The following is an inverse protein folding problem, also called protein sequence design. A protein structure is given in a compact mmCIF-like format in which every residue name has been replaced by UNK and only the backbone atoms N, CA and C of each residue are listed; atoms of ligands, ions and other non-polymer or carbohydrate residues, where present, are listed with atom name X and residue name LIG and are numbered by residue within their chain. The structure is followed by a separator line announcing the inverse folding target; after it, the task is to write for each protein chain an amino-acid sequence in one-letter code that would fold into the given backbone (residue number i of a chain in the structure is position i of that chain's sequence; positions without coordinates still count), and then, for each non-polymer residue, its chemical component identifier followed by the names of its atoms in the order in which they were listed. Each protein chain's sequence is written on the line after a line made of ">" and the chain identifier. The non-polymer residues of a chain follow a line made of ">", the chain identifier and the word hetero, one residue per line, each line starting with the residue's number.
data_IF_485145292045
#
_entry.id   IF_485145292045
#
_cell.length_a   1.000
_cell.length_b   1.000
_cell.length_c   1.000
_cell.angle_alpha   90.00
_cell.angle_beta   90.00
_cell.angle_gamma   90.00
#
_symmetry.space_group_name_H-M   'P 1'
#
loop_
_entity.id
_entity.type
_entity.pdbx_description
1 polymer ?
#
# COMPACT_ATOMS: atom_id res chain seq x y z
N UNK A 1 4.82 -5.76 -11.31
CA UNK A 1 5.63 -6.36 -9.86
C UNK A 1 4.38 -6.84 -9.10
N UNK A 2 3.65 -5.87 -7.99
CA UNK A 2 1.87 -6.51 -7.59
C UNK A 2 1.26 -7.14 -8.07
N UNK A 3 0.96 -7.23 -9.47
CA UNK A 3 0.45 -8.20 -10.18
C UNK A 3 0.79 -9.60 -10.74
N UNK A 4 2.06 -9.35 -10.48
CA UNK A 4 3.40 -10.41 -10.67
C UNK A 4 3.25 -11.49 -9.64
N UNK A 5 3.40 -10.88 -8.69
CA UNK A 5 3.31 -11.20 -7.49
C UNK A 5 1.80 -12.10 -6.95
N UNK A 6 0.99 -11.55 -7.27
CA UNK A 6 0.11 -11.96 -7.31
C UNK A 6 -0.54 -11.53 -5.83
N UNK A 7 -0.39 -10.17 -5.42
CA UNK A 7 -0.59 -8.63 -5.04
C UNK A 7 -1.53 -7.96 -5.63
N UNK A 8 -2.59 -7.48 -5.15
CA UNK A 8 -3.36 -6.09 -5.47
C UNK A 8 -3.07 -5.43 -4.03
N UNK A 9 -3.81 -4.17 -4.54
CA UNK A 9 -4.04 -3.22 -3.05
C UNK A 9 -5.12 -2.29 -3.51
N UNK A 10 -6.09 -2.44 -2.76
CA UNK A 10 -7.53 -1.26 -2.51
C UNK A 10 -6.97 -0.33 -1.79
N UNK A 11 -7.30 1.05 -2.38
CA UNK A 11 -8.36 1.85 -1.63
C UNK A 11 -8.65 1.59 -0.80
N UNK A 12 -8.89 1.98 0.69
CA UNK A 12 -10.47 1.62 1.38
C UNK A 12 -10.41 3.46 1.97
N UNK A 13 -9.58 4.00 2.51
CA UNK A 13 -9.87 5.36 2.93
C UNK A 13 -9.16 6.40 2.03
N UNK A 14 -9.64 7.94 2.21
CA UNK A 14 -8.08 9.02 2.48
C UNK A 14 -8.77 9.98 3.64
N UNK A 15 -8.20 10.22 4.67
CA UNK A 15 -8.79 11.09 5.49
C UNK A 15 -7.06 12.08 5.43
N UNK A 16 -7.54 13.30 4.94
CA UNK A 16 -6.74 15.04 5.31
C UNK A 16 -5.70 14.35 4.98
N UNK A 17 -3.91 13.75 5.54
CA UNK A 17 -3.06 13.35 4.97
C UNK A 17 -2.75 12.00 5.29
N UNK A 18 -3.21 11.38 5.65
CA UNK A 18 -3.40 10.13 5.43
C UNK A 18 -4.46 9.13 4.76
N UNK A 19 -3.31 7.95 3.76
CA UNK A 19 -4.10 7.30 2.93
C UNK A 19 -4.32 5.71 3.81
N UNK A 20 -5.32 5.35 3.91
CA UNK A 20 -5.30 4.03 3.95
C UNK A 20 -5.39 3.01 2.84
N UNK A 21 -4.74 2.04 2.63
CA UNK A 21 -4.77 1.01 1.66
C UNK A 21 -4.66 -0.44 2.08
N UNK A 22 -5.74 -1.51 1.59
CA UNK A 22 -5.94 -2.70 1.92
C UNK A 22 -5.02 -3.91 0.67
N UNK A 23 -3.78 -4.51 1.42
CA UNK A 23 -3.53 -5.15 0.46
C UNK A 23 -4.61 -6.65 0.26
N UNK A 24 -4.83 -6.69 -1.08
CA UNK A 24 -5.29 -7.86 -1.45
C UNK A 24 -4.86 -8.78 -2.33
N UNK A 25 -5.05 -10.43 -1.90
CA UNK A 25 -4.27 -11.25 -2.71
C UNK A 25 -3.30 -12.18 -2.16
N UNK A 26 -2.08 -12.59 -2.51
CA UNK A 26 -1.00 -13.33 -1.95
C UNK A 26 -0.44 -12.35 -1.10
N UNK A 27 -1.09 -11.19 -0.82
CA UNK A 27 -0.16 -10.14 0.40
C UNK A 27 -0.69 -10.61 1.85
N UNK A 28 -2.56 -10.88 1.55
CA UNK A 28 -3.39 -11.22 2.91
C UNK A 28 -2.64 -12.35 3.27
N UNK A 29 -2.19 -12.46 4.54
CA UNK A 29 -1.50 -13.35 5.76
C UNK A 29 0.16 -13.53 5.83
N UNK A 30 1.15 -13.11 5.06
CA UNK A 30 2.21 -13.33 5.24
C UNK A 30 3.07 -11.71 5.57
N UNK A 31 2.75 -12.11 7.19
CA UNK A 31 3.79 -10.45 7.97
C UNK A 31 4.62 -9.96 7.41
N UNK A 32 5.66 -11.01 6.58
CA UNK A 32 6.85 -10.21 5.87
C UNK A 32 7.16 -9.74 4.27
N UNK A 33 5.69 -10.06 4.17
CA UNK A 33 5.37 -9.29 2.71
C UNK A 33 4.68 -7.66 2.66
N UNK A 34 3.85 -8.00 3.48
CA UNK A 34 3.49 -6.55 4.20
C UNK A 34 4.80 -5.18 4.09
N UNK A 35 6.09 -5.91 4.71
CA UNK A 35 6.64 -4.53 4.62
C UNK A 35 7.49 -4.34 3.69
N UNK A 36 7.81 -5.43 2.63
CA UNK A 36 8.33 -5.15 1.37
C UNK A 36 8.01 -4.39 0.77
N UNK A 37 6.63 -5.09 0.41
CA UNK A 37 4.95 -3.97 -0.67
C UNK A 37 4.72 -2.55 -0.28
N UNK A 38 4.76 -2.32 1.22
CA UNK A 38 4.72 -0.99 1.60
C UNK A 38 6.02 -0.27 1.02
N UNK A 39 7.11 -0.61 1.38
CA UNK A 39 8.63 -0.36 0.90
C UNK A 39 8.45 0.51 -0.83
N UNK A 40 8.25 -0.49 -1.21
CA UNK A 40 7.54 -0.61 -3.22
C UNK A 40 6.71 0.40 -3.22
N UNK A 41 5.61 0.52 -2.76
CA UNK A 41 4.50 1.60 -3.44
C UNK A 41 4.73 2.97 -2.49
N UNK A 42 4.88 2.92 -1.40
CA UNK A 42 5.23 4.47 -0.42
C UNK A 42 5.80 5.48 -1.51
N UNK A 43 7.27 5.06 -2.19
CA UNK A 43 7.85 6.46 -2.79
C UNK A 43 6.43 6.58 -3.97
N UNK A 44 6.16 5.62 -4.81
CA UNK A 44 5.18 5.82 -5.94
C UNK A 44 3.89 6.39 -5.52
N UNK A 45 3.34 6.31 -4.44
CA UNK A 45 2.21 6.83 -4.05
C UNK A 45 2.53 8.35 -3.19
N UNK A 46 3.83 8.81 -2.75
CA UNK A 46 4.45 10.13 -2.71
C UNK A 46 4.73 10.67 -3.58
N UNK A 47 5.07 10.10 -4.95
CA UNK A 47 5.35 11.20 -6.14
C UNK A 47 3.99 11.35 -6.78
N UNK A 48 2.62 10.66 -6.40
CA UNK A 48 1.62 10.74 -7.03
C UNK A 48 0.73 11.80 -5.95
N UNK A 49 0.74 11.69 -4.55
CA UNK A 49 0.28 12.33 -3.45
C UNK A 49 0.82 13.00 -2.31
N UNK A 50 1.69 14.22 -3.40
CA UNK A 50 2.80 14.68 -2.49
C UNK A 50 2.25 15.37 -1.22
N UNK A 51 0.96 15.53 -0.99
CA UNK A 51 -0.01 15.90 0.34
C UNK A 51 -0.03 14.83 1.34
N UNK A 52 0.19 13.71 1.35
CA UNK A 52 -0.11 12.85 1.90
C UNK A 52 1.22 12.07 2.77
N UNK A 53 0.97 12.89 4.02
CA UNK A 53 2.32 12.46 5.73
C UNK A 53 1.91 10.94 5.63
N UNK A 54 1.33 10.28 5.56
CA UNK A 54 0.79 9.10 6.50
C UNK A 54 0.46 7.79 5.41
N UNK A 55 0.92 6.62 5.30
CA UNK A 55 0.40 5.51 4.76
C UNK A 55 0.39 4.58 5.58
N UNK A 56 -1.15 4.11 5.60
CA UNK A 56 -1.21 2.68 6.45
C UNK A 56 -1.91 1.61 5.50
N UNK A 57 -1.07 0.55 5.09
CA UNK A 57 -1.58 -0.79 4.86
C UNK A 57 -2.16 -1.59 5.84
N UNK A 58 -3.48 -2.55 5.37
CA UNK A 58 -3.89 -3.19 6.36
C UNK A 58 -4.03 -4.69 5.54
#
# INVERSE_FOLDING_TARGET
>A
MLQADGGDVRLLEVLDDEVRLQLVGACEGCGMSFYTVRQGIEPELRRRLPWVRRISAE
#
